data_IF_121076769125
#
_entry.id   IF_121076769125
#
_cell.length_a   1.000
_cell.length_b   1.000
_cell.length_c   1.000
_cell.angle_alpha   90.00
_cell.angle_beta   90.00
_cell.angle_gamma   90.00
#
_symmetry.space_group_name_H-M   'P 1'
#
loop_
_entity.id
_entity.type
_entity.pdbx_description
1 polymer ?
#
# COMPACT_ATOMS: atom_id res chain seq x y z
N UNK A 1 -12.94 66.32 55.10
CA UNK A 1 -12.42 64.88 55.91
C UNK A 1 -12.99 63.70 54.73
N UNK A 2 -12.23 63.25 54.01
CA UNK A 2 -12.42 61.96 53.04
C UNK A 2 -11.48 60.89 53.98
N UNK A 3 -12.52 59.89 53.92
CA UNK A 3 -11.94 58.65 53.98
C UNK A 3 -13.48 57.51 54.52
N UNK A 4 -13.50 56.81 53.07
CA UNK A 4 -14.57 55.93 53.09
C UNK A 4 -14.74 55.47 51.64
N UNK A 5 -14.06 55.29 50.40
CA UNK A 5 -13.81 54.43 49.21
C UNK A 5 -12.96 53.52 49.18
N UNK A 6 -12.23 53.00 50.11
CA UNK A 6 -11.06 52.06 49.85
C UNK A 6 -11.46 50.40 50.38
N UNK A 7 -12.16 50.30 51.51
CA UNK A 7 -12.92 49.06 51.68
C UNK A 7 -13.78 48.74 50.34
N UNK A 8 -14.67 48.90 50.32
CA UNK A 8 -15.61 48.28 49.09
C UNK A 8 -14.89 48.15 47.75
N UNK A 9 -13.90 48.73 46.97
CA UNK A 9 -12.86 48.08 45.84
C UNK A 9 -11.86 47.18 46.24
N UNK A 10 -11.81 46.80 47.57
CA UNK A 10 -11.03 45.55 47.90
C UNK A 10 -11.22 44.35 47.62
N UNK A 11 -12.74 44.25 48.30
CA UNK A 11 -13.42 43.10 48.28
C UNK A 11 -14.18 42.79 46.69
N UNK A 12 -13.96 43.71 45.80
CA UNK A 12 -14.78 42.86 44.56
C UNK A 12 -13.47 42.80 43.84
N UNK A 13 -12.36 43.04 44.02
CA UNK A 13 -11.21 42.70 43.53
C UNK A 13 -10.93 41.28 44.13
N UNK A 14 -11.31 40.86 44.99
CA UNK A 14 -11.27 39.87 46.03
C UNK A 14 -11.93 38.38 45.49
N UNK A 15 -12.99 38.84 45.08
CA UNK A 15 -14.27 37.99 44.52
C UNK A 15 -13.53 37.83 42.87
N UNK A 16 -13.51 38.66 42.17
CA UNK A 16 -13.25 38.42 40.74
C UNK A 16 -11.76 37.30 40.62
N UNK A 17 -10.89 37.80 41.63
CA UNK A 17 -9.55 36.82 41.61
C UNK A 17 -9.89 35.20 42.07
N UNK A 18 -11.04 35.05 42.44
CA UNK A 18 -11.85 33.73 42.95
C UNK A 18 -12.36 33.26 41.33
N UNK A 19 -12.66 33.48 40.68
CA UNK A 19 -13.52 33.30 39.40
C UNK A 19 -12.82 32.69 38.15
N UNK A 20 -11.30 33.04 38.26
CA UNK A 20 -10.31 33.01 36.65
C UNK A 20 -9.71 31.56 37.03
N UNK A 21 -9.85 30.61 38.15
CA UNK A 21 -9.07 29.21 38.66
C UNK A 21 -9.84 28.39 38.36
N UNK A 22 -10.77 28.14 37.28
CA UNK A 22 -11.73 26.67 36.54
C UNK A 22 -11.51 27.15 35.01
N UNK A 23 -10.10 27.24 34.60
CA UNK A 23 -10.05 26.85 33.10
C UNK A 23 -9.35 25.95 32.93
N UNK A 24 -9.57 24.56 32.96
CA UNK A 24 -8.33 23.56 32.35
C UNK A 24 -8.36 23.82 30.87
N UNK A 25 -7.23 25.06 30.61
CA UNK A 25 -6.85 25.06 29.29
C UNK A 25 -6.07 23.21 29.37
N UNK A 26 -6.71 22.77 27.82
CA UNK A 26 -5.79 21.61 27.42
C UNK A 26 -4.53 22.27 26.62
N UNK A 27 -3.10 21.64 27.29
CA UNK A 27 -2.10 22.03 26.38
C UNK A 27 -1.94 21.34 24.85
N UNK A 28 -2.72 22.29 24.19
CA UNK A 28 -2.55 21.11 22.98
C UNK A 28 -0.71 21.73 22.40
N UNK A 29 -0.66 20.45 22.14
CA UNK A 29 0.69 19.83 22.16
C UNK A 29 0.88 20.38 20.51
N UNK A 30 1.58 21.96 20.90
CA UNK A 30 1.82 22.26 19.12
C UNK A 30 3.43 21.85 19.11
N UNK A 31 3.59 20.79 18.20
CA UNK A 31 4.82 19.84 17.81
C UNK A 31 5.77 20.92 17.21
N UNK A 32 6.95 20.92 17.89
CA UNK A 32 7.93 21.42 18.24
C UNK A 32 8.54 20.90 16.89
N UNK A 33 8.93 21.80 16.21
CA UNK A 33 9.81 21.42 14.67
C UNK A 33 11.19 22.07 14.94
N UNK A 34 12.28 20.99 15.87
CA UNK A 34 13.19 21.49 16.25
C UNK A 34 14.09 20.63 14.73
N UNK A 35 14.80 21.62 14.47
CA UNK A 35 15.69 20.98 12.98
C UNK A 35 16.65 20.81 13.48
N UNK A 36 16.80 19.39 13.75
CA UNK A 36 18.01 18.81 14.32
C UNK A 36 18.60 18.59 12.41
N UNK A 37 18.94 19.26 11.75
CA UNK A 37 19.80 19.02 10.56
C UNK A 37 21.08 18.06 10.28
N UNK A 38 21.11 16.74 10.30
CA UNK A 38 21.67 16.06 9.97
C UNK A 38 21.64 15.95 8.31
N UNK A 39 23.08 16.65 7.92
CA UNK A 39 23.21 17.05 6.35
C UNK A 39 23.41 15.31 5.75
N UNK A 40 22.16 14.71 5.39
CA UNK A 40 22.48 13.60 4.46
C UNK A 40 21.06 13.44 3.69
N UNK A 41 20.25 14.25 2.80
CA UNK A 41 19.72 13.58 1.41
C UNK A 41 18.17 12.86 1.65
N UNK A 42 17.11 13.57 1.02
CA UNK A 42 16.27 13.36 0.75
C UNK A 42 14.72 12.35 1.34
N UNK A 43 14.03 13.76 1.65
CA UNK A 43 12.88 13.92 1.23
C UNK A 43 11.66 13.05 1.23
N UNK A 44 11.42 11.95 2.47
CA UNK A 44 10.37 12.02 3.19
C UNK A 44 10.64 11.35 4.88
N UNK A 45 9.83 12.47 5.31
CA UNK A 45 9.94 12.52 7.17
C UNK A 45 8.93 11.06 7.53
N UNK A 46 9.56 9.89 7.58
CA UNK A 46 9.35 8.84 8.43
C UNK A 46 8.85 9.22 9.99
N UNK A 47 7.14 8.85 10.26
CA UNK A 47 7.08 9.33 11.79
C UNK A 47 8.18 8.61 12.64
N UNK A 48 8.16 7.29 12.33
CA UNK A 48 9.17 5.90 12.83
C UNK A 48 10.00 5.45 12.08
N UNK A 49 11.59 4.81 12.87
CA UNK A 49 12.28 4.07 12.23
C UNK A 49 11.31 2.91 11.28
N UNK A 50 12.50 2.34 10.59
CA UNK A 50 11.80 1.52 9.89
C UNK A 50 11.79 -0.16 10.49
N UNK A 51 10.30 -0.53 10.72
CA UNK A 51 10.04 -1.84 11.63
C UNK A 51 10.09 -3.18 11.41
N UNK A 52 10.90 -4.18 11.97
CA UNK A 52 10.46 -5.64 10.83
C UNK A 52 9.31 -6.09 11.32
N UNK A 53 8.39 -6.55 10.74
CA UNK A 53 7.30 -6.84 11.23
C UNK A 53 7.18 -8.14 10.68
N UNK A 54 6.32 -9.40 11.39
CA UNK A 54 6.01 -10.32 11.20
C UNK A 54 5.33 -10.59 9.65
N UNK A 55 5.24 -11.36 8.45
CA UNK A 55 3.91 -11.39 7.79
C UNK A 55 2.81 -12.57 7.80
N UNK A 56 1.85 -11.70 8.31
CA UNK A 56 0.42 -12.27 8.94
C UNK A 56 -0.11 -13.33 7.61
N UNK A 57 -0.69 -14.46 8.47
CA UNK A 57 -1.45 -15.28 7.28
C UNK A 57 -2.89 -14.51 6.65
N UNK A 58 -2.99 -13.37 6.97
CA UNK A 58 -4.36 -13.12 6.31
C UNK A 58 -3.53 -12.37 5.16
N UNK A 59 -2.19 -11.51 5.19
CA UNK A 59 -1.78 -11.12 4.51
C UNK A 59 -1.60 -11.97 2.93
N UNK A 60 -2.98 -12.71 1.98
CA UNK A 60 -2.45 -13.67 1.27
C UNK A 60 -1.89 -13.64 -0.15
N UNK A 61 -1.26 -11.92 -0.44
CA UNK A 61 -0.72 -11.81 -1.57
C UNK A 61 0.32 -12.20 -1.00
N UNK A 62 0.94 -12.23 0.12
CA UNK A 62 2.50 -12.37 0.35
C UNK A 62 2.61 -13.01 1.38
N UNK A 63 1.71 -14.53 1.91
CA UNK A 63 2.25 -15.20 2.61
C UNK A 63 2.81 -16.50 2.28
N UNK A 64 3.70 -16.76 2.89
CA UNK A 64 4.59 -18.21 2.31
C UNK A 64 5.41 -17.81 0.64
N UNK A 65 5.72 -16.46 0.57
CA UNK A 65 6.93 -15.80 -0.33
C UNK A 65 8.11 -16.76 0.26
N UNK A 66 8.39 -17.01 1.02
CA UNK A 66 9.90 -17.63 0.85
C UNK A 66 10.69 -17.11 2.14
N UNK A 67 10.15 -16.10 2.78
CA UNK A 67 10.38 -15.08 4.12
C UNK A 67 9.06 -15.07 4.92
N UNK A 68 9.59 -14.65 6.11
CA UNK A 68 8.40 -14.62 7.19
C UNK A 68 8.50 -13.28 7.95
N UNK A 69 9.63 -12.26 7.64
CA UNK A 69 9.13 -10.84 7.96
C UNK A 69 9.96 -9.59 6.96
N UNK A 70 8.23 -9.09 7.10
CA UNK A 70 8.52 -7.77 5.91
C UNK A 70 9.52 -6.32 6.66
N UNK A 71 9.65 -5.30 5.83
CA UNK A 71 9.97 -3.71 6.24
C UNK A 71 8.90 -3.12 6.12
N UNK A 72 8.17 -2.06 7.75
CA UNK A 72 7.61 -1.11 7.33
C UNK A 72 8.37 0.17 7.26
N UNK A 73 8.24 1.40 6.93
CA UNK A 73 7.10 1.65 5.59
C UNK A 73 7.77 0.75 4.68
N UNK A 74 6.60 0.20 3.98
CA UNK A 74 7.22 -0.28 2.54
C UNK A 74 7.52 0.18 1.18
N UNK A 75 8.02 -0.21 -0.08
CA UNK A 75 8.52 0.43 -0.80
C UNK A 75 7.35 1.22 -2.02
N UNK A 76 5.75 0.89 -1.26
CA UNK A 76 4.80 1.69 -1.43
C UNK A 76 4.16 2.82 -0.61
N UNK A 77 5.13 2.93 0.52
CA UNK A 77 4.85 4.21 1.83
C UNK A 77 3.64 3.88 2.73
N UNK A 78 3.48 2.21 2.55
CA UNK A 78 2.05 2.28 3.71
C UNK A 78 3.03 2.15 5.07
N UNK A 79 2.68 2.68 5.81
CA UNK A 79 3.37 2.61 7.27
C UNK A 79 2.59 1.75 8.15
N UNK A 80 1.39 0.95 7.87
CA UNK A 80 1.04 0.10 8.67
C UNK A 80 0.23 -1.14 8.20
N UNK A 81 0.23 -2.08 9.09
CA UNK A 81 -0.17 -3.73 8.19
C UNK A 81 -1.40 -3.47 7.56
N UNK A 82 -2.30 -2.69 8.23
CA UNK A 82 -3.52 -2.65 7.82
C UNK A 82 -4.30 -1.79 6.44
N UNK A 83 -3.54 -0.74 6.20
CA UNK A 83 -2.72 -0.25 4.74
C UNK A 83 -2.59 -1.18 3.57
N UNK A 84 -1.23 -1.61 3.97
CA UNK A 84 -0.96 -2.86 3.51
C UNK A 84 -1.83 -4.30 2.73
N UNK A 85 -2.59 -4.78 3.69
CA UNK A 85 -3.61 -5.60 3.42
C UNK A 85 -4.40 -5.01 3.15
N UNK A 86 -5.26 -3.98 3.43
CA UNK A 86 -6.09 -3.39 2.51
C UNK A 86 -5.78 -3.10 0.55
N UNK A 87 -4.62 -2.61 0.60
CA UNK A 87 -4.09 -2.44 -1.01
C UNK A 87 -3.85 -3.65 -1.50
N UNK A 88 -3.14 -4.20 -0.45
CA UNK A 88 -2.67 -5.82 -1.64
C UNK A 88 -3.88 -6.78 -1.69
N UNK A 89 -5.31 -6.62 -1.07
CA UNK A 89 -6.41 -7.66 -1.26
C UNK A 89 -7.03 -7.39 -2.14
N UNK A 90 -6.43 -6.16 -3.25
CA UNK A 90 -6.97 -6.10 -4.52
C UNK A 90 -6.26 -6.37 -5.65
N UNK A 91 -4.92 -7.23 -5.26
CA UNK A 91 -4.00 -7.58 -6.15
C UNK A 91 -4.30 -9.68 -6.43
N UNK A 92 -5.02 -9.81 -5.44
CA UNK A 92 -5.53 -11.29 -5.05
C UNK A 92 -5.67 -11.35 -6.26
N UNK A 93 -6.64 -11.15 -7.01
CA UNK A 93 -7.40 -11.39 -8.19
C UNK A 93 -6.40 -11.79 -9.32
N UNK A 94 -5.64 -10.67 -9.55
CA UNK A 94 -4.75 -10.82 -11.09
C UNK A 94 -3.89 -11.72 -10.45
N UNK A 95 -3.33 -12.07 -9.26
CA UNK A 95 -2.52 -13.03 -8.74
C UNK A 95 -3.41 -14.40 -9.20
N UNK A 96 -4.31 -14.49 -9.26
CA UNK A 96 -5.22 -15.85 -9.02
C UNK A 96 -5.57 -15.74 -10.41
N UNK A 97 -5.22 -15.03 -11.62
CA UNK A 97 -5.30 -15.22 -13.15
C UNK A 97 -4.14 -15.78 -13.66
N UNK A 98 -2.94 -15.79 -13.17
CA UNK A 98 -1.48 -16.64 -13.23
C UNK A 98 -0.93 -16.18 -14.49
N UNK A 99 -1.36 -14.93 -14.85
CA UNK A 99 -0.88 -13.87 -15.98
C UNK A 99 0.63 -14.34 -16.38
N UNK A 100 1.40 -14.42 -15.23
CA UNK A 100 2.66 -14.41 -15.19
C UNK A 100 3.05 -15.28 -14.54
N UNK A 101 4.24 -15.80 -14.38
CA UNK A 101 5.14 -16.72 -12.84
C UNK A 101 5.80 -15.90 -11.73
N UNK A 102 5.98 -14.57 -12.39
CA UNK A 102 6.81 -13.83 -11.49
C UNK A 102 6.14 -12.72 -10.31
N UNK A 103 4.07 -13.06 -11.16
CA UNK A 103 3.68 -12.23 -10.57
C UNK A 103 3.36 -11.75 -9.00
N UNK A 104 3.43 -12.92 -8.29
CA UNK A 104 4.06 -12.95 -6.70
C UNK A 104 4.82 -12.33 -5.99
N UNK A 105 6.35 -12.99 -7.21
CA UNK A 105 7.96 -11.79 -6.25
C UNK A 105 7.71 -10.63 -6.53
N UNK A 106 6.93 -10.01 -8.13
CA UNK A 106 7.23 -8.97 -8.39
C UNK A 106 6.14 -7.97 -7.50
N UNK A 107 4.93 -8.32 -7.10
CA UNK A 107 3.98 -7.94 -6.24
C UNK A 107 4.67 -7.88 -4.37
N UNK A 108 5.17 -8.50 -4.29
CA UNK A 108 6.06 -8.97 -2.78
C UNK A 108 7.22 -8.12 -2.70
N UNK A 109 7.87 -7.86 -3.73
CA UNK A 109 9.14 -6.93 -3.26
C UNK A 109 8.36 -5.96 -3.48
N UNK A 110 7.73 -5.34 -3.72
CA UNK A 110 6.89 -3.93 -3.24
C UNK A 110 6.09 -3.64 -1.85
N UNK A 111 4.72 -4.71 -1.95
CA UNK A 111 4.10 -5.05 -0.86
C UNK A 111 4.75 -5.46 0.58
N UNK A 112 5.23 -6.28 0.59
CA UNK A 112 6.18 -6.78 1.70
C UNK A 112 7.51 -7.36 1.51
N UNK A 113 8.10 -6.16 1.47
CA UNK A 113 9.79 -6.18 0.94
C UNK A 113 10.74 -7.19 2.18
N UNK A 114 11.55 -7.61 1.92
CA UNK A 114 12.41 -8.22 2.91
C UNK A 114 12.92 -7.57 3.95
N UNK A 115 13.06 -8.53 5.22
CA UNK A 115 13.63 -7.44 6.35
C UNK A 115 14.84 -6.69 6.21
N UNK A 116 15.41 -6.11 5.62
CA UNK A 116 17.22 -5.62 5.56
C UNK A 116 17.16 -4.36 5.59
N UNK A 117 18.60 -3.88 5.72
CA UNK A 117 18.84 -2.38 6.52
C UNK A 117 18.69 -1.57 5.37
N UNK A 118 18.78 -1.91 3.56
CA UNK A 118 18.54 -1.22 2.55
C UNK A 118 17.66 -2.27 1.92
N UNK A 119 16.39 -0.99 1.20
CA UNK A 119 15.59 -1.61 -0.04
C UNK A 119 16.19 -2.53 -0.93
N UNK A 120 15.93 -3.42 -1.44
CA UNK A 120 16.45 -4.10 -2.79
C UNK A 120 14.48 -4.00 -3.66
N UNK A 121 15.03 -3.36 -4.45
CA UNK A 121 13.70 -2.73 -5.49
C UNK A 121 13.52 -4.13 -6.68
N UNK A 122 12.53 -4.85 -7.31
CA UNK A 122 12.82 -5.57 -8.40
C UNK A 122 13.19 -5.18 -9.46
N UNK A 123 13.66 -5.88 -10.64
CA UNK A 123 14.68 -5.51 -11.52
C UNK A 123 13.57 -4.76 -12.74
N UNK A 124 13.85 -4.51 -12.94
CA UNK A 124 13.23 -3.47 -14.14
C UNK A 124 12.47 -4.70 -15.36
N UNK A 125 13.29 -5.30 -16.25
CA UNK A 125 12.96 -6.68 -17.05
C UNK A 125 11.69 -7.41 -16.10
N UNK A 126 12.04 -7.49 -14.91
CA UNK A 126 11.21 -8.26 -14.01
C UNK A 126 9.37 -7.76 -14.39
N UNK A 127 9.66 -6.32 -13.86
CA UNK A 127 8.47 -5.63 -13.67
C UNK A 127 7.73 -5.82 -15.15
N UNK A 128 8.44 -5.57 -16.29
CA UNK A 128 8.37 -5.18 -17.99
C UNK A 128 7.59 -7.16 -18.08
N UNK A 129 8.28 -7.87 -17.44
CA UNK A 129 7.64 -9.06 -18.19
C UNK A 129 6.54 -9.33 -17.67
N UNK A 130 6.30 -8.90 -16.53
CA UNK A 130 4.81 -9.13 -14.80
C UNK A 130 3.82 -7.97 -15.83
N UNK A 131 4.11 -6.90 -15.90
CA UNK A 131 3.03 -5.68 -16.80
C UNK A 131 3.03 -6.27 -18.04
N UNK A 132 3.25 -7.16 -19.27
CA UNK A 132 3.48 -7.49 -20.50
C UNK A 132 1.98 -8.34 -20.76
N UNK A 133 2.24 -9.29 -19.68
CA UNK A 133 1.59 -10.77 -19.87
C UNK A 133 0.33 -10.22 -18.92
N UNK A 134 0.17 -9.47 -17.59
CA UNK A 134 -0.89 -9.24 -16.95
C UNK A 134 -1.49 -7.89 -16.80
N UNK A 135 -1.18 -7.03 -17.79
CA UNK A 135 -2.08 -5.42 -18.44
C UNK A 135 -2.94 -6.10 -19.31
N UNK A 136 -2.78 -6.90 -20.10
CA UNK A 136 -3.99 -7.27 -21.18
C UNK A 136 -4.96 -7.69 -19.93
N UNK A 137 -4.74 -8.57 -18.99
CA UNK A 137 -5.86 -9.04 -18.55
C UNK A 137 -6.33 -7.93 -17.15
N UNK A 138 -5.87 -7.19 -17.02
CA UNK A 138 -6.54 -5.79 -15.83
C UNK A 138 -7.20 -5.03 -17.25
N UNK A 139 -6.74 -4.97 -18.15
CA UNK A 139 -7.72 -3.68 -19.27
C UNK A 139 -8.65 -4.25 -19.84
N UNK A 140 -9.17 -6.11 -19.90
CA UNK A 140 -10.15 -6.70 -20.27
C UNK A 140 -11.42 -6.62 -19.46
N UNK A 141 -10.55 -6.06 -18.14
CA UNK A 141 -11.37 -5.55 -16.48
C UNK A 141 -11.45 -4.32 -16.24
N UNK A 142 -11.38 -3.52 -17.09
CA UNK A 142 -11.42 -2.22 -16.97
C UNK A 142 -10.17 -1.49 -16.55
N UNK A 143 -9.32 -2.14 -15.93
CA UNK A 143 -8.15 -1.50 -15.07
C UNK A 143 -6.73 -1.37 -16.29
N UNK A 144 -6.10 -0.39 -15.65
CA UNK A 144 -4.92 -0.06 -16.33
C UNK A 144 -3.27 -0.30 -15.34
N UNK A 145 -2.50 -0.46 -16.33
CA UNK A 145 -0.96 -0.80 -15.14
C UNK A 145 -0.77 0.48 -14.28
N UNK A 146 -0.86 0.33 -13.32
CA UNK A 146 -1.18 1.78 -12.64
C UNK A 146 0.28 2.50 -12.18
N UNK A 147 0.38 3.62 -11.67
CA UNK A 147 1.56 4.70 -11.76
C UNK A 147 2.59 4.03 -10.99
N UNK A 148 1.93 3.48 -9.56
CA UNK A 148 2.98 3.48 -8.08
C UNK A 148 3.82 2.01 -9.17
N UNK A 149 2.86 1.08 -10.24
CA UNK A 149 4.37 0.10 -10.15
C UNK A 149 5.05 0.43 -11.74
N UNK A 150 5.00 2.03 -12.42
CA UNK A 150 5.36 1.97 -13.88
C UNK A 150 7.12 1.28 -13.62
N UNK A 151 7.84 0.49 -14.43
CA UNK A 151 8.41 0.31 -14.68
C UNK A 151 9.94 1.07 -14.61
N UNK A 152 9.84 1.86 -15.34
CA UNK A 152 10.38 3.20 -15.06
C UNK A 152 11.17 3.52 -13.91
N UNK A 153 10.56 3.25 -12.76
CA UNK A 153 11.02 3.51 -11.24
C UNK A 153 11.74 2.18 -10.66
N UNK A 154 12.36 1.42 -11.20
CA UNK A 154 12.86 0.04 -11.06
C UNK A 154 14.08 0.01 -11.73
N UNK A 155 15.06 -0.19 -11.22
CA UNK A 155 16.96 -0.34 -11.44
C UNK A 155 17.06 -0.90 -13.09
N UNK A 156 17.74 -0.98 -13.68
CA UNK A 156 18.33 -1.56 -14.88
C UNK A 156 19.65 -2.59 -14.51
N UNK A 157 20.41 -2.40 -12.90
CA UNK A 157 21.64 -2.63 -12.96
C UNK A 157 22.13 -3.84 -11.90
N UNK A 158 22.74 -3.73 -11.28
CA UNK A 158 23.58 -5.60 -10.56
C UNK A 158 22.80 -5.78 -9.14
N UNK A 159 22.22 -5.02 -8.65
CA UNK A 159 21.51 -5.60 -7.51
C UNK A 159 20.03 -5.04 -7.38
N UNK A 160 19.01 -6.54 -7.90
CA UNK A 160 17.40 -6.47 -7.64
C UNK A 160 17.11 -7.69 -7.63
N UNK A 161 15.48 -7.69 -7.31
CA UNK A 161 14.80 -8.85 -7.44
C UNK A 161 14.70 -9.25 -8.16
N UNK A 162 14.97 -10.23 -8.74
CA UNK A 162 15.38 -10.97 -10.15
C UNK A 162 14.56 -12.31 -9.73
N UNK A 163 13.44 -13.03 -10.81
CA UNK A 163 13.25 -14.37 -10.70
C UNK A 163 14.34 -15.10 -12.00
N UNK A 164 15.39 -16.05 -11.43
CA UNK A 164 15.62 -17.08 -12.91
C UNK A 164 14.82 -17.97 -13.37
N UNK A 165 14.89 -17.63 -14.39
CA UNK A 165 14.04 -18.48 -15.15
C UNK A 165 14.13 -19.68 -15.08
N UNK A 166 12.69 -20.77 -14.34
CA UNK A 166 13.22 -22.28 -14.57
C UNK A 166 14.10 -22.89 -15.93
N UNK A 167 14.90 -23.87 -15.84
CA UNK A 167 16.31 -23.87 -16.78
C UNK A 167 15.24 -23.59 -17.83
N UNK A 168 15.77 -23.42 -18.89
CA UNK A 168 15.12 -23.00 -20.55
C UNK A 168 14.77 -23.91 -21.00
N UNK A 169 14.14 -25.18 -20.68
CA UNK A 169 13.58 -26.53 -21.57
C UNK A 169 12.33 -26.62 -21.50
N UNK A 170 11.83 -25.73 -20.20
CA UNK A 170 10.15 -25.46 -20.95
C UNK A 170 9.79 -23.89 -21.17
N UNK A 171 10.15 -23.73 -22.26
CA UNK A 171 8.91 -22.48 -23.05
C UNK A 171 7.99 -22.66 -22.60
N UNK A 172 7.07 -21.92 -21.46
CA UNK A 172 5.73 -21.65 -20.92
C UNK A 172 5.52 -21.31 -22.46
N UNK A 173 4.78 -22.50 -22.84
CA UNK A 173 3.31 -22.74 -24.40
C UNK A 173 2.86 -21.53 -23.77
N UNK A 174 2.18 -20.33 -24.56
CA UNK A 174 1.58 -18.91 -24.27
C UNK A 174 -0.14 -19.98 -24.38
N UNK A 175 -0.31 -19.98 -23.10
CA UNK A 175 -1.35 -20.92 -22.49
C UNK A 175 -2.33 -19.24 -22.93
N UNK A 176 -3.57 -20.35 -23.58
CA UNK A 176 -4.04 -18.96 -24.69
C UNK A 176 -4.90 -18.16 -23.37
N UNK A 177 -5.19 -16.66 -24.01
CA UNK A 177 -5.61 -15.34 -23.09
C UNK A 177 -6.03 -16.08 -21.67
N UNK A 178 -6.00 -16.07 -20.61
CA UNK A 178 -6.79 -16.49 -19.63
C UNK A 178 -8.16 -15.87 -19.21
N UNK A 179 -8.45 -14.93 -20.17
CA UNK A 179 -9.30 -14.13 -20.85
C UNK A 179 -10.21 -14.88 -21.60
N UNK A 180 -11.46 -15.05 -20.99
CA UNK A 180 -12.48 -15.56 -22.45
C UNK A 180 -12.80 -14.74 -23.36
N UNK A 181 -13.26 -14.84 -23.98
CA UNK A 181 -13.52 -13.91 -25.40
C UNK A 181 -14.60 -13.46 -24.74
N UNK A 182 -15.47 -12.23 -25.23
CA UNK A 182 -16.69 -11.72 -25.11
C UNK A 182 -17.55 -12.34 -25.95
N UNK A 183 -18.57 -12.48 -24.95
CA UNK A 183 -19.91 -13.28 -25.84
C UNK A 183 -20.86 -12.61 -26.70
N UNK A 184 -19.94 -13.00 -28.02
CA UNK A 184 -21.11 -12.97 -29.05
C UNK A 184 -22.53 -13.42 -28.88
N UNK A 185 -23.31 -12.81 -28.35
CA UNK A 185 -24.55 -13.02 -27.80
C UNK A 185 -26.02 -12.20 -29.61
N UNK A 186 -25.35 -13.14 -30.22
CA UNK A 186 -26.77 -12.72 -31.35
C UNK A 186 -28.48 -12.84 -30.31
N UNK A 187 -28.84 -11.80 -30.39
CA UNK A 187 -30.05 -11.44 -29.98
C UNK A 187 -30.76 -12.63 -29.59
N UNK A 188 -31.35 -13.79 -30.12
CA UNK A 188 -31.82 -15.06 -30.41
C UNK A 188 -32.66 -15.36 -28.75
N UNK A 189 -33.87 -15.22 -28.69
CA UNK A 189 -34.33 -15.43 -27.39
C UNK A 189 -34.04 -16.90 -26.84
N UNK A 190 -34.30 -17.89 -27.48
CA UNK A 190 -33.76 -19.57 -27.41
C UNK A 190 -32.34 -19.38 -27.00
N UNK A 191 -31.35 -18.77 -27.54
CA UNK A 191 -29.87 -18.46 -26.67
C UNK A 191 -29.88 -18.44 -25.39
N UNK A 192 -30.86 -17.20 -24.97
CA UNK A 192 -30.96 -16.38 -24.09
C UNK A 192 -31.55 -17.57 -22.89
N UNK A 193 -32.60 -18.35 -22.79
CA UNK A 193 -32.96 -19.24 -22.09
C UNK A 193 -32.33 -19.90 -22.21
N UNK A 194 -31.87 -20.53 -23.09
CA UNK A 194 -30.46 -21.60 -22.71
C UNK A 194 -29.52 -21.61 -21.92
N UNK A 195 -28.82 -20.22 -22.31
CA UNK A 195 -27.60 -19.78 -21.18
C UNK A 195 -28.06 -19.49 -19.68
N UNK A 196 -29.09 -18.75 -19.57
CA UNK A 196 -29.84 -18.74 -18.03
C UNK A 196 -30.03 -20.29 -17.47
N UNK A 197 -31.11 -21.24 -18.18
CA UNK A 197 -30.75 -22.61 -17.70
C UNK A 197 -29.90 -23.29 -17.31
N UNK A 198 -28.67 -22.90 -18.28
CA UNK A 198 -27.61 -23.65 -18.20
C UNK A 198 -26.47 -22.45 -16.81
N UNK A 199 -26.87 -21.76 -16.39
CA UNK A 199 -26.25 -21.14 -15.57
C UNK A 199 -27.05 -21.29 -13.79
N UNK A 200 -25.78 -21.88 -13.21
CA UNK A 200 -26.51 -22.21 -11.76
C UNK A 200 -26.11 -20.92 -11.01
N UNK A 201 -27.67 -20.20 -10.66
CA UNK A 201 -27.66 -19.29 -9.88
C UNK A 201 -27.59 -19.69 -8.26
#
# INVERSE_FOLDING_TARGET
>A
MGGGRWAAAGVLLALAAGLLAAGSASEYDYVSFQSDIGSYQSGRFYTKPPQCVDIPVDLRLCHNVGYKKMVLPNLLEHETMAEVKQQASSWVPLLNKNCHIGTQVFLCSLFAPVCLDRPIYPCRWLCEAVRDSCEPVMQFFGFYWPEMLKCDKFPEGDVCIAMTPPNATEASKPQGTPVCPPCDNELKSEAIIEHLCASEF
#
